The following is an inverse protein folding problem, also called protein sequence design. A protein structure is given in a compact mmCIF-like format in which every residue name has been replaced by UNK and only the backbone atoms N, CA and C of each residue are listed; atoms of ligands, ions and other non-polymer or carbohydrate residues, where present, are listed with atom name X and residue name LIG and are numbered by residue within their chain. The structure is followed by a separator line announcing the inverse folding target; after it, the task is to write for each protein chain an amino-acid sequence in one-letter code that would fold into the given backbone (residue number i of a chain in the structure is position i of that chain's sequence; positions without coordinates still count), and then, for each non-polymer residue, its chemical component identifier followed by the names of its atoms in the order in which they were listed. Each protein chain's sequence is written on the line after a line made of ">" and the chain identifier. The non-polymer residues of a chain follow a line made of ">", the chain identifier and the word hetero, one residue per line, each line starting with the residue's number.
data_IF_667308360036
#
_entry.id   IF_667308360036
#
_cell.length_a   1.000
_cell.length_b   1.000
_cell.length_c   1.000
_cell.angle_alpha   90.00
_cell.angle_beta   90.00
_cell.angle_gamma   90.00
#
_symmetry.space_group_name_H-M   'P 1'
#
loop_
_entity.id
_entity.type
_entity.pdbx_description
1 polymer ?
#
# COMPACT_ATOMS: atom_id res chain seq x y z
N UNK A 1 -9.02 -9.93 -22.12
CA UNK A 1 -9.96 -8.90 -22.60
C UNK A 1 -11.29 -8.25 -21.64
N UNK A 2 -11.79 -8.82 -21.31
CA UNK A 2 -13.14 -8.64 -19.99
C UNK A 2 -13.04 -8.24 -19.81
N UNK A 3 -11.84 -8.08 -18.72
CA UNK A 3 -11.59 -7.24 -17.61
C UNK A 3 -12.02 -5.70 -17.76
N UNK A 4 -10.28 -5.29 -18.84
CA UNK A 4 -10.32 -4.08 -19.34
C UNK A 4 -11.26 -3.35 -19.98
N UNK A 5 -12.00 -3.92 -20.84
CA UNK A 5 -13.82 -4.09 -20.87
C UNK A 5 -14.49 -3.02 -20.05
N UNK A 6 -14.15 -3.91 -18.85
CA UNK A 6 -15.27 -3.34 -17.12
C UNK A 6 -14.71 -1.93 -16.95
N UNK A 7 -13.62 -2.27 -16.86
CA UNK A 7 -12.66 -1.11 -16.37
C UNK A 7 -13.07 1.00 -17.30
N UNK A 8 -12.89 -0.11 -18.51
CA UNK A 8 -13.07 0.98 -19.78
C UNK A 8 -15.25 1.38 -19.44
N UNK A 9 -15.70 0.93 -19.18
CA UNK A 9 -17.58 0.88 -19.14
C UNK A 9 -17.25 1.62 -17.87
N UNK A 10 -16.67 1.42 -16.92
CA UNK A 10 -16.98 2.11 -15.77
C UNK A 10 -16.87 3.99 -15.72
N UNK A 11 -16.48 4.19 -16.72
CA UNK A 11 -16.10 5.61 -16.90
C UNK A 11 -15.65 6.14 -16.07
N UNK A 12 -15.27 5.83 -14.70
CA UNK A 12 -14.01 6.57 -13.71
C UNK A 12 -13.79 5.49 -13.08
N UNK A 13 -12.35 5.43 -12.91
CA UNK A 13 -11.73 4.17 -11.85
C UNK A 13 -10.83 4.98 -11.20
N UNK A 14 -10.02 4.46 -9.94
CA UNK A 14 -8.71 4.25 -9.48
C UNK A 14 -8.44 3.34 -9.67
N UNK A 15 -6.74 3.65 -9.43
CA UNK A 15 -5.19 2.75 -9.36
C UNK A 15 -5.35 2.77 -8.13
N UNK A 16 -4.86 1.73 -7.62
CA UNK A 16 -4.09 1.29 -6.19
C UNK A 16 -2.84 0.53 -6.32
N UNK A 17 -1.91 1.22 -6.25
CA UNK A 17 -0.71 1.17 -6.13
C UNK A 17 0.19 1.01 -5.17
N UNK A 18 0.97 -0.37 -4.91
CA UNK A 18 1.68 -1.11 -3.41
C UNK A 18 2.63 -1.58 -3.76
N UNK A 19 3.79 -0.46 -3.01
CA UNK A 19 5.01 -1.07 -3.22
C UNK A 19 5.64 -1.91 -1.26
N UNK A 20 6.39 -3.29 -1.56
CA UNK A 20 6.69 -3.82 -0.53
C UNK A 20 8.17 -3.08 0.18
N UNK A 21 7.86 -1.63 0.68
CA UNK A 21 9.27 -1.30 1.37
C UNK A 21 9.98 -2.83 1.40
N UNK A 22 11.44 -2.45 0.76
CA UNK A 22 12.72 -3.57 1.05
C UNK A 22 13.97 -3.05 0.66
N UNK A 23 15.04 -3.44 1.39
CA UNK A 23 16.42 -2.71 1.11
C UNK A 23 16.83 -3.11 0.08
N UNK A 24 16.28 -3.49 -0.79
CA UNK A 24 16.74 -4.18 -2.18
C UNK A 24 17.12 -2.98 -3.29
N UNK A 25 17.89 -3.25 -4.20
CA UNK A 25 18.39 -2.30 -5.16
C UNK A 25 17.14 -2.55 -6.36
N UNK A 26 15.99 -3.15 -6.38
CA UNK A 26 14.37 -3.36 -7.48
C UNK A 26 13.19 -3.37 -6.26
N UNK A 27 12.75 -2.46 -6.43
CA UNK A 27 11.15 -2.27 -6.15
C UNK A 27 9.78 -3.38 -7.39
N UNK A 28 9.55 -4.31 -6.38
CA UNK A 28 8.23 -4.92 -6.75
C UNK A 28 7.39 -3.98 -7.56
N UNK A 29 6.44 -3.29 -7.97
CA UNK A 29 5.37 -2.70 -7.51
C UNK A 29 3.45 -3.27 -8.06
N UNK A 30 2.87 -3.56 -7.01
CA UNK A 30 1.55 -4.39 -7.63
C UNK A 30 1.00 -3.07 -8.39
N UNK A 31 0.10 -2.94 -9.21
CA UNK A 31 -1.08 -2.59 -9.81
C UNK A 31 -1.90 -3.45 -9.95
N UNK A 32 -3.21 -2.42 -9.06
CA UNK A 32 -4.63 -2.71 -9.25
C UNK A 32 -5.66 -1.23 -9.93
N UNK A 33 -6.77 -1.92 -10.43
CA UNK A 33 -7.65 -0.57 -10.69
C UNK A 33 -8.95 -1.09 -9.98
N UNK A 34 -9.54 0.01 -9.11
CA UNK A 34 -10.83 0.22 -8.24
C UNK A 34 -11.45 0.68 -8.93
N UNK A 35 -13.02 0.42 -9.80
CA UNK A 35 -13.88 0.63 -10.11
C UNK A 35 -15.35 0.11 -9.82
N UNK A 36 -16.56 0.84 -10.31
CA UNK A 36 -17.94 0.47 -9.70
C UNK A 36 -18.53 -0.04 -11.13
N UNK A 37 -18.90 -1.52 -10.75
CA UNK A 37 -19.93 -2.04 -12.50
C UNK A 37 -21.35 -2.00 -11.82
N UNK A 38 -21.78 -1.70 -12.83
CA UNK A 38 -23.28 -1.62 -13.26
C UNK A 38 -23.78 -3.15 -13.29
N UNK A 39 -24.46 -3.60 -12.26
CA UNK A 39 -24.91 -5.03 -12.36
C UNK A 39 -27.02 -4.77 -12.84
N UNK A 40 -27.02 -5.58 -13.07
CA UNK A 40 -28.76 -5.29 -13.99
C UNK A 40 -29.85 -4.63 -12.88
N UNK A 41 -29.17 -4.25 -11.19
CA UNK A 41 -29.86 -3.28 -10.09
C UNK A 41 -29.25 -2.76 -9.28
N UNK A 42 -28.12 -3.11 -8.83
CA UNK A 42 -27.45 -2.88 -8.40
C UNK A 42 -25.95 -2.06 -8.66
N UNK A 43 -25.30 -1.35 -8.16
CA UNK A 43 -23.50 -1.29 -8.31
C UNK A 43 -22.98 -1.86 -7.06
N UNK A 44 -21.63 -2.15 -7.74
CA UNK A 44 -20.94 -2.88 -7.16
C UNK A 44 -19.13 -2.61 -7.36
N UNK A 45 -18.95 -2.24 -5.96
CA UNK A 45 -17.61 -1.67 -6.10
C UNK A 45 -16.70 -3.07 -6.37
N UNK A 46 -15.83 -3.05 -7.26
CA UNK A 46 -14.65 -3.93 -8.12
C UNK A 46 -13.32 -3.73 -7.58
N UNK A 47 -12.08 -4.59 -7.78
CA UNK A 47 -10.82 -4.45 -7.43
C UNK A 47 -10.22 -5.57 -7.58
N UNK A 48 -9.85 -4.97 -9.32
CA UNK A 48 -9.16 -6.25 -10.07
C UNK A 48 -7.67 -6.08 -10.12
N UNK A 49 -6.59 -7.06 -10.15
CA UNK A 49 -5.12 -6.76 -10.13
C UNK A 49 -5.05 -7.21 -11.74
N UNK A 50 -4.01 -5.95 -12.09
CA UNK A 50 -3.76 -5.57 -13.55
C UNK A 50 -2.40 -6.35 -13.87
N UNK A 51 -1.61 -5.93 -12.96
CA UNK A 51 -0.01 -6.74 -13.25
C UNK A 51 0.97 -6.03 -12.21
N UNK A 52 1.61 -6.89 -12.05
CA UNK A 52 2.94 -6.65 -11.39
C UNK A 52 4.45 -5.89 -12.55
N UNK A 53 5.52 -5.29 -11.86
CA UNK A 53 6.26 -4.75 -12.45
C UNK A 53 7.27 -4.38 -11.78
N UNK A 54 8.50 -4.06 -12.04
CA UNK A 54 9.76 -3.92 -11.17
C UNK A 54 10.43 -2.64 -11.45
N UNK A 55 10.84 -2.02 -10.87
CA UNK A 55 11.87 -1.17 -10.88
C UNK A 55 13.21 -0.46 -10.13
N UNK A 56 14.12 -0.48 -10.86
CA UNK A 56 15.77 -0.17 -10.05
C UNK A 56 15.81 1.14 -9.90
N UNK A 57 14.93 1.77 -10.17
CA UNK A 57 15.64 2.77 -9.63
C UNK A 57 14.26 4.15 -9.24
N UNK A 58 13.15 4.18 -8.61
CA UNK A 58 11.91 4.57 -8.61
C UNK A 58 12.20 6.18 -7.84
N UNK A 59 12.54 6.97 -8.69
CA UNK A 59 12.09 7.79 -8.41
C UNK A 59 10.59 8.20 -8.60
N UNK A 60 9.73 8.89 -8.01
CA UNK A 60 8.17 9.05 -7.93
C UNK A 60 8.02 9.01 -9.19
N UNK A 61 8.68 10.29 -10.23
CA UNK A 61 8.14 10.83 -11.67
C UNK A 61 9.06 9.64 -12.55
N UNK A 62 9.49 8.72 -12.52
CA UNK A 62 9.58 7.41 -13.26
C UNK A 62 8.64 6.76 -13.50
N UNK A 63 8.10 6.17 -11.87
CA UNK A 63 6.95 5.13 -11.53
C UNK A 63 5.89 6.02 -12.00
N UNK A 64 5.45 7.19 -11.97
CA UNK A 64 4.15 7.67 -12.37
C UNK A 64 4.30 7.29 -13.95
N UNK A 65 5.14 7.61 -14.51
CA UNK A 65 5.23 7.50 -15.80
C UNK A 65 4.92 6.16 -16.30
N UNK A 66 5.64 5.26 -15.48
CA UNK A 66 5.44 4.30 -15.85
C UNK A 66 4.10 3.35 -15.50
N UNK A 67 3.81 3.62 -14.07
CA UNK A 67 1.89 3.39 -14.40
C UNK A 67 1.43 3.92 -14.99
N UNK A 68 1.30 5.19 -15.94
CA UNK A 68 0.59 5.40 -16.77
C UNK A 68 0.98 4.33 -17.87
N UNK A 69 2.06 4.24 -18.75
CA UNK A 69 2.36 3.57 -20.05
C UNK A 69 1.59 2.14 -19.72
N UNK A 70 1.60 1.43 -18.52
CA UNK A 70 1.44 -0.07 -18.15
C UNK A 70 -0.72 0.49 -18.62
N UNK A 71 -1.09 1.30 -17.87
CA UNK A 71 -2.39 1.56 -18.52
C UNK A 71 -2.67 1.31 -19.61
N UNK A 72 -1.91 2.32 -20.34
CA UNK A 72 -2.27 2.86 -22.10
C UNK A 72 -1.77 1.33 -22.95
N UNK A 73 -1.28 0.37 -22.19
CA UNK A 73 -0.09 -0.71 -23.12
C UNK A 73 -1.37 -1.86 -22.37
N UNK A 74 -1.90 -1.88 -21.14
CA UNK A 74 -3.11 -2.61 -21.29
C UNK A 74 -4.48 -2.13 -22.17
N UNK A 75 -4.45 -0.92 -22.82
CA UNK A 75 -5.28 -0.32 -23.22
C UNK A 75 -6.56 -0.13 -22.55
N UNK A 76 -6.10 0.39 -20.95
CA UNK A 76 -7.34 1.17 -20.30
C UNK A 76 -7.36 2.48 -20.25
N UNK A 77 -8.42 3.55 -20.93
CA UNK A 77 -8.49 4.53 -21.35
C UNK A 77 -8.35 6.03 -19.98
N UNK A 78 -6.94 6.29 -20.09
CA UNK A 78 -6.46 6.88 -18.54
C UNK A 78 -7.35 7.99 -18.56
N UNK A 79 -8.29 8.84 -19.38
CA UNK A 79 -8.90 9.67 -19.29
C UNK A 79 -9.74 9.51 -18.54
N UNK A 80 -10.16 8.37 -18.16
CA UNK A 80 -12.05 8.07 -16.72
C UNK A 80 -10.72 8.01 -15.58
N UNK A 81 -9.52 8.05 -15.90
CA UNK A 81 -8.77 7.81 -14.34
C UNK A 81 -9.03 9.36 -13.20
N UNK A 82 -9.89 8.70 -12.32
CA UNK A 82 -10.60 9.80 -11.52
C UNK A 82 -9.55 9.43 -9.85
N UNK A 83 -8.62 8.54 -9.88
CA UNK A 83 -8.43 8.28 -8.06
C UNK A 83 -6.96 7.96 -8.58
N UNK A 84 -6.58 7.73 -7.79
CA UNK A 84 -5.06 6.92 -7.29
C UNK A 84 -5.20 6.64 -5.42
N UNK A 85 -4.95 5.71 -5.46
CA UNK A 85 -4.80 5.00 -3.77
C UNK A 85 -3.11 4.55 -3.67
N UNK A 86 -2.05 5.22 -3.14
CA UNK A 86 -0.54 5.18 -3.04
C UNK A 86 -0.35 5.19 -1.49
N UNK A 87 0.37 4.29 -1.23
CA UNK A 87 1.20 3.97 0.16
C UNK A 87 1.92 5.19 0.15
N UNK A 88 1.95 6.00 1.54
CA UNK A 88 2.49 6.90 1.71
C UNK A 88 4.12 7.43 1.30
N UNK A 89 4.69 6.55 0.67
CA UNK A 89 6.14 6.45 0.87
C UNK A 89 6.77 7.91 -0.21
N UNK A 90 7.92 8.07 0.12
CA UNK A 90 8.25 9.68 -0.16
C UNK A 90 9.06 9.69 -1.83
N UNK A 91 9.06 8.55 -2.24
CA UNK A 91 8.63 8.14 -4.07
C UNK A 91 6.80 8.63 -4.17
N UNK A 92 6.15 8.67 -3.30
CA UNK A 92 4.71 8.00 -3.83
C UNK A 92 3.94 9.51 -3.51
N UNK A 93 4.44 10.02 -2.49
CA UNK A 93 3.57 11.28 -1.84
C UNK A 93 4.59 12.53 -2.25
N UNK A 94 5.88 12.57 -2.97
CA UNK A 94 6.16 13.88 -3.42
C UNK A 94 5.38 14.85 -4.20
N UNK A 95 5.69 16.07 -3.75
CA UNK A 95 4.71 17.32 -4.08
C UNK A 95 5.13 17.62 -5.82
N UNK A 96 6.30 17.60 -6.02
CA UNK A 96 6.68 17.91 -7.24
C UNK A 96 7.20 16.70 -8.15
N UNK A 97 7.51 15.47 -7.51
CA UNK A 97 8.10 14.36 -8.42
C UNK A 97 7.85 13.30 -7.34
N UNK A 98 6.77 13.28 -7.12
CA UNK A 98 6.03 11.87 -6.64
C UNK A 98 4.90 11.18 -7.48
N UNK A 99 4.71 10.22 -7.36
CA UNK A 99 3.81 9.28 -8.37
C UNK A 99 2.32 10.16 -8.20
N UNK A 100 1.98 10.68 -7.05
CA UNK A 100 0.96 11.57 -7.02
C UNK A 100 0.79 12.57 -7.99
N UNK A 101 1.80 13.40 -8.08
CA UNK A 101 2.15 14.76 -8.64
C UNK A 101 1.69 14.40 -10.44
N UNK A 102 2.87 13.35 -10.90
CA UNK A 102 2.60 13.07 -11.90
C UNK A 102 1.41 12.15 -12.96
N UNK A 103 0.42 11.67 -11.90
CA UNK A 103 -0.73 11.20 -12.57
C UNK A 103 -1.27 12.07 -12.42
N UNK A 104 -1.47 13.43 -11.50
CA UNK A 104 -2.02 14.72 -11.15
C UNK A 104 -1.87 16.00 -12.73
N UNK A 105 -0.83 15.72 -13.09
CA UNK A 105 -0.01 16.52 -14.37
C UNK A 105 -0.89 16.10 -15.44
N UNK A 106 -1.02 14.57 -15.75
CA UNK A 106 -1.62 14.04 -16.65
C UNK A 106 -3.55 14.00 -16.35
N UNK A 107 -3.88 13.68 -15.70
CA UNK A 107 -5.10 13.23 -14.78
C UNK A 107 -5.07 14.24 -13.47
N UNK A 108 -6.18 15.85 -13.74
CA UNK A 108 -6.25 16.64 -12.63
C UNK A 108 -7.24 16.35 -11.76
N UNK A 109 -8.58 15.35 -12.60
CA UNK A 109 -9.39 14.33 -11.80
C UNK A 109 -8.86 13.04 -11.04
N UNK A 110 -7.51 12.88 -10.97
CA UNK A 110 -7.45 11.70 -10.75
C UNK A 110 -7.08 12.19 -8.69
N UNK A 111 -7.76 12.15 -8.19
CA UNK A 111 -7.83 12.58 -6.47
C UNK A 111 -6.67 11.33 -5.34
N UNK A 112 -5.77 12.11 -5.07
CA UNK A 112 -5.23 10.94 -4.05
C UNK A 112 -5.68 10.29 -3.40
N UNK A 113 -5.78 9.60 -2.48
CA UNK A 113 -6.05 9.06 -1.55
C UNK A 113 -4.77 7.97 -0.64
N UNK A 114 -4.47 8.73 0.64
CA UNK A 114 -3.23 8.34 0.86
C UNK A 114 -3.79 7.12 1.96
N UNK A 115 -2.90 5.99 1.68
CA UNK A 115 -3.00 4.93 2.59
C UNK A 115 -3.32 5.14 3.96
N UNK A 116 -4.86 4.52 4.41
CA UNK A 116 -4.96 4.42 6.20
C UNK A 116 -4.16 3.90 7.00
N UNK A 117 -3.74 2.94 6.65
CA UNK A 117 -2.97 1.89 7.00
C UNK A 117 -1.52 2.24 6.73
N UNK A 118 -0.67 3.25 5.98
CA UNK A 118 0.31 3.77 6.66
C UNK A 118 0.53 5.00 7.52
N UNK A 119 -1.00 5.85 7.58
CA UNK A 119 -1.43 7.12 8.30
C UNK A 119 -0.78 6.53 9.81
N UNK A 120 -1.95 5.51 9.77
CA UNK A 120 -2.15 4.39 11.44
C UNK A 120 -0.28 4.54 11.97
N UNK A 121 -0.08 3.77 10.83
CA UNK A 121 1.43 3.29 11.46
C UNK A 121 2.67 4.49 11.66
N UNK A 122 2.14 5.74 11.01
CA UNK A 122 2.87 7.02 11.02
C UNK A 122 1.97 7.77 12.40
N UNK A 123 1.24 7.40 12.61
CA UNK A 123 0.64 7.76 14.04
C UNK A 123 1.14 7.24 15.67
N UNK A 124 1.43 5.50 15.27
CA UNK A 124 1.81 4.91 16.56
C UNK A 124 3.23 5.24 16.21
N UNK A 125 3.90 5.14 15.24
CA UNK A 125 5.68 5.58 15.49
C UNK A 125 5.87 6.97 16.46
N UNK A 126 4.88 8.00 15.87
CA UNK A 126 4.89 8.84 16.67
C UNK A 126 4.49 8.90 18.30
N UNK A 127 3.37 7.98 18.24
CA UNK A 127 2.94 8.11 19.87
C UNK A 127 4.34 7.08 20.63
N UNK A 128 4.83 5.86 19.55
CA UNK A 128 6.06 5.11 20.17
C UNK A 128 6.96 6.39 21.12
N UNK A 129 7.39 7.49 20.23
CA UNK A 129 8.62 8.24 20.53
C UNK A 129 8.23 8.78 22.59
N UNK A 130 6.61 8.88 22.66
CA UNK A 130 6.41 9.70 23.92
C UNK A 130 7.33 8.56 25.19
N UNK A 131 7.87 9.32 26.05
CA UNK A 131 8.69 8.44 26.92
C UNK A 131 8.22 7.41 27.34
N UNK A 132 7.32 7.37 28.19
CA UNK A 132 6.53 6.41 29.37
C UNK A 132 6.33 4.88 27.80
N UNK A 133 5.68 5.64 27.03
CA UNK A 133 5.47 4.19 25.62
C UNK A 133 6.76 3.68 25.39
N UNK A 134 7.73 4.65 25.14
CA UNK A 134 9.09 4.10 24.70
C UNK A 134 9.67 3.03 25.56
N UNK A 135 9.70 3.35 27.19
CA UNK A 135 10.21 2.67 28.18
C UNK A 135 9.61 1.51 28.18
N UNK A 136 8.45 1.58 28.21
CA UNK A 136 7.03 0.21 28.47
C UNK A 136 7.62 -0.92 27.42
N UNK A 137 7.73 -0.13 25.88
CA UNK A 137 8.19 -0.86 24.69
C UNK A 137 9.27 -1.56 25.08
N UNK A 138 9.98 -0.65 25.49
CA UNK A 138 11.97 -1.13 25.74
C UNK A 138 11.83 -2.67 26.94
N UNK A 139 10.80 -2.00 27.61
CA UNK A 139 10.92 -3.38 28.80
C UNK A 139 10.37 -4.75 28.01
N UNK A 140 9.40 -4.64 27.53
CA UNK A 140 8.65 -5.74 26.52
C UNK A 140 9.67 -6.38 25.80
N UNK A 141 10.11 -5.90 24.82
CA UNK A 141 11.36 -5.89 23.88
C UNK A 141 12.54 -6.37 24.89
N UNK A 142 12.83 -6.11 25.95
CA UNK A 142 13.98 -6.87 26.84
C UNK A 142 13.30 -8.24 27.43
N UNK A 143 12.28 -8.42 27.55
CA UNK A 143 11.52 -9.36 28.17
C UNK A 143 11.96 -10.48 26.88
N UNK A 144 11.21 -10.15 26.00
CA UNK A 144 11.22 -11.15 24.66
C UNK A 144 12.26 -11.54 24.48
N UNK A 145 13.60 -10.27 24.05
CA UNK A 145 14.71 -10.80 23.74
C UNK A 145 15.25 -11.91 24.41
N UNK A 146 14.95 -11.82 26.30
CA UNK A 146 15.53 -12.80 27.37
C UNK A 146 14.67 -14.13 26.99
N UNK A 147 13.71 -14.30 26.90
CA UNK A 147 12.99 -15.65 26.51
C UNK A 147 13.35 -16.60 25.10
N UNK A 148 13.58 -15.57 23.38
CA UNK A 148 13.83 -15.79 22.61
C UNK A 148 15.23 -16.35 22.69
N UNK A 149 16.71 -16.05 23.87
CA UNK A 149 17.92 -16.52 23.77
C UNK A 149 17.49 -17.89 24.43
N UNK A 150 16.58 -18.50 24.95
CA UNK A 150 16.50 -20.01 25.28
C UNK A 150 15.28 -20.68 24.77
N UNK A 151 15.31 -22.16 23.64
CA UNK A 151 14.43 -22.96 24.06
C UNK A 151 13.80 -23.31 25.21
N UNK A 152 14.55 -23.62 26.29
CA UNK A 152 13.77 -23.74 27.11
C UNK A 152 13.03 -22.95 28.40
N UNK A 153 13.57 -21.29 28.35
CA UNK A 153 12.94 -20.28 28.65
C UNK A 153 11.61 -20.15 28.28
N UNK A 154 11.84 -19.89 26.60
CA UNK A 154 10.41 -19.83 26.11
C UNK A 154 9.34 -21.29 26.73
N UNK A 155 9.39 -22.10 26.09
CA UNK A 155 8.86 -23.27 26.48
C UNK A 155 8.09 -23.23 27.91
N UNK A 156 8.91 -23.06 28.53
CA UNK A 156 8.57 -22.80 30.23
C UNK A 156 7.55 -21.36 29.83
N UNK A 157 8.01 -20.18 29.46
CA UNK A 157 6.68 -19.16 29.15
C UNK A 157 5.51 -19.59 28.57
N UNK A 158 5.22 -20.56 27.54
CA UNK A 158 4.35 -21.01 26.93
C UNK A 158 3.11 -22.38 27.75
N UNK A 159 4.04 -22.99 28.35
CA UNK A 159 3.73 -23.90 29.65
C UNK A 159 2.86 -23.20 30.59
N UNK A 160 3.35 -22.01 31.19
CA UNK A 160 2.66 -21.74 32.35
C UNK A 160 1.42 -20.93 31.42
N UNK A 161 1.37 -20.04 30.26
CA UNK A 161 0.51 -19.19 29.75
C UNK A 161 -0.97 -20.28 29.01
N UNK A 162 -0.65 -21.60 28.92
CA UNK A 162 -1.82 -22.74 29.24
C UNK A 162 -2.48 -23.01 30.41
N UNK A 163 -1.89 -22.61 31.36
CA UNK A 163 -2.32 -23.12 32.87
C UNK A 163 -3.28 -21.89 33.26
N UNK A 164 -3.17 -20.87 33.10
CA UNK A 164 -4.30 -19.51 33.41
C UNK A 164 -5.22 -19.06 32.35
N UNK A 165 -5.50 -20.36 31.51
CA UNK A 165 -6.72 -19.87 30.73
C UNK A 165 -7.70 -21.09 31.01
N UNK A 166 -7.37 -21.92 32.10
CA UNK A 166 -8.69 -22.96 32.89
C UNK A 166 -9.37 -22.71 33.82
#
# INVERSE_FOLDING_TARGET
>A
MILLKKINDAKCFAVLVDSPTDISVTEQVSLCARYVTHGDRSFSLREDFLEFFSIKTATGRNLGNHILNALSSLGVNCSNLCGQGCDGECSMSGCFNGVQAVIKETNPAALNVHCSSHSLNLALMHASNVSAIRNCLGTVKSVIKFLNKSAKRMDNFRGKSKRTQG
#
